data_IF_228576315772
#
_entry.id   IF_228576315772
#
_cell.length_a   1.000
_cell.length_b   1.000
_cell.length_c   1.000
_cell.angle_alpha   90.00
_cell.angle_beta   90.00
_cell.angle_gamma   90.00
#
_symmetry.space_group_name_H-M   'P 1'
#
loop_
_entity.id
_entity.type
_entity.pdbx_description
1 polymer ?
#
# COMPACT_ATOMS: atom_id res chain seq x y z
N UNK A 1 0.00 -5.39 -23.11
CA UNK A 1 -1.43 -4.45 -23.50
C UNK A 1 -0.95 -3.03 -22.48
N UNK A 2 -1.33 -1.56 -23.27
CA UNK A 2 -1.16 -0.71 -22.98
C UNK A 2 -2.13 -0.42 -22.27
N UNK A 3 -2.84 -0.07 -20.59
CA UNK A 3 -3.73 0.05 -20.25
C UNK A 3 -3.96 1.60 -20.33
N UNK A 4 -5.13 2.26 -21.00
CA UNK A 4 -4.93 3.53 -20.68
C UNK A 4 -5.28 4.07 -19.43
N UNK A 5 -5.54 5.34 -18.94
CA UNK A 5 -5.58 5.67 -17.98
C UNK A 5 -7.28 5.60 -17.85
N UNK A 6 -7.93 5.13 -16.72
CA UNK A 6 -9.18 5.33 -16.57
C UNK A 6 -10.04 6.72 -16.33
N UNK A 7 -10.86 7.38 -17.53
CA UNK A 7 -11.80 8.79 -16.75
C UNK A 7 -12.30 8.65 -15.78
N UNK A 8 -12.37 9.64 -15.09
CA UNK A 8 -12.64 10.37 -13.46
C UNK A 8 -14.44 9.40 -13.48
N UNK A 9 -14.96 9.62 -14.46
CA UNK A 9 -16.71 9.42 -14.67
C UNK A 9 -16.24 8.09 -14.61
N UNK A 10 -15.95 7.32 -15.01
CA UNK A 10 -16.20 5.98 -14.53
C UNK A 10 -15.67 5.26 -13.89
N UNK A 11 -14.60 5.54 -12.98
CA UNK A 11 -13.94 5.46 -11.99
C UNK A 11 -14.37 5.66 -10.84
N UNK A 12 -15.33 7.27 -10.47
CA UNK A 12 -16.55 7.43 -9.85
C UNK A 12 -17.66 6.54 -10.29
N UNK A 13 -17.88 6.00 -11.27
CA UNK A 13 -18.97 4.91 -11.18
C UNK A 13 -18.94 4.08 -10.74
N UNK A 14 -17.51 3.59 -11.07
CA UNK A 14 -17.04 1.70 -10.35
C UNK A 14 -16.94 2.13 -8.31
N UNK A 15 -16.59 3.16 -8.55
CA UNK A 15 -16.49 3.31 -6.67
C UNK A 15 -17.54 3.77 -6.04
N UNK A 16 -18.75 4.12 -6.66
CA UNK A 16 -19.99 3.71 -6.26
C UNK A 16 -20.43 2.26 -6.11
N UNK A 17 -20.39 1.80 -7.16
CA UNK A 17 -21.00 0.69 -7.41
C UNK A 17 -19.86 -0.23 -5.92
N UNK A 18 -18.71 -0.59 -6.04
CA UNK A 18 -17.89 -0.97 -4.59
C UNK A 18 -18.31 -0.43 -3.39
N UNK A 19 -19.19 0.64 -3.30
CA UNK A 19 -19.27 0.82 -1.86
C UNK A 19 -21.04 -0.01 -1.51
N UNK A 20 -21.52 0.21 -2.74
CA UNK A 20 -22.71 -0.71 -2.68
C UNK A 20 -22.79 -2.08 -2.46
N UNK A 21 -21.48 -2.55 -2.73
CA UNK A 21 -21.64 -4.03 -3.05
C UNK A 21 -20.58 -4.75 -1.61
N UNK A 22 -19.79 -3.80 -1.36
CA UNK A 22 -18.14 -3.77 -0.59
C UNK A 22 -18.60 -4.93 0.56
N UNK A 23 -19.88 -4.92 1.14
CA UNK A 23 -20.28 -5.54 2.15
C UNK A 23 -20.79 -6.74 2.23
N UNK A 24 -21.24 -7.13 1.27
CA UNK A 24 -21.83 -8.51 0.72
C UNK A 24 -20.43 -9.46 0.08
N UNK A 25 -19.73 -8.68 -0.63
CA UNK A 25 -18.80 -9.09 -1.15
C UNK A 25 -17.77 -9.66 0.11
N UNK A 26 -17.12 -8.72 1.12
CA UNK A 26 -16.46 -9.11 2.27
C UNK A 26 -16.97 -10.01 3.43
N UNK A 27 -18.05 -10.69 2.95
CA UNK A 27 -18.68 -11.40 3.73
C UNK A 27 -18.74 -12.75 3.03
N UNK A 28 -18.04 -12.85 1.69
CA UNK A 28 -17.72 -14.43 1.01
C UNK A 28 -16.59 -14.85 1.90
N UNK A 29 -16.98 -16.38 1.96
CA UNK A 29 -15.84 -16.80 2.82
C UNK A 29 -14.42 -16.86 2.03
N UNK A 30 -13.46 -16.76 2.49
CA UNK A 30 -11.94 -16.52 2.04
C UNK A 30 -11.22 -15.33 1.59
N UNK A 31 -12.70 -14.00 1.56
CA UNK A 31 -12.44 -12.94 1.28
C UNK A 31 -11.93 -11.64 1.81
N UNK A 32 -10.69 -11.30 2.14
CA UNK A 32 -9.93 -10.46 2.95
C UNK A 32 -10.03 -8.86 2.65
N UNK A 33 -9.67 -8.64 1.40
CA UNK A 33 -10.40 -7.26 0.62
C UNK A 33 -11.25 -7.65 -0.72
N UNK A 34 -11.61 -5.94 -0.82
CA UNK A 34 -12.61 -6.04 -2.12
C UNK A 34 -12.00 -4.36 -2.80
N UNK A 35 -11.60 -4.47 -4.19
CA UNK A 35 -11.40 -3.25 -5.15
C UNK A 35 -12.07 -2.80 -6.24
N UNK A 36 -11.81 -1.60 -6.79
CA UNK A 36 -12.56 -1.59 -8.34
C UNK A 36 -11.20 -1.62 -8.96
N UNK A 37 -10.65 -2.52 -9.96
CA UNK A 37 -10.06 -2.73 -11.17
C UNK A 37 -10.19 -3.23 -12.38
N UNK A 38 -8.88 -3.21 -13.04
CA UNK A 38 -8.51 -3.85 -14.32
C UNK A 38 -8.95 -5.98 -13.82
N UNK A 39 -9.71 -6.57 -14.53
CA UNK A 39 -9.84 -8.18 -14.23
C UNK A 39 -8.33 -9.03 -14.65
N UNK A 40 -8.56 -9.77 -14.33
CA UNK A 40 -7.23 -11.05 -14.38
C UNK A 40 -7.58 -12.05 -14.81
N UNK A 41 -6.89 -12.57 -16.16
CA UNK A 41 -7.09 -13.48 -17.03
C UNK A 41 -5.83 -14.36 -16.89
N UNK A 42 -6.13 -15.42 -16.50
CA UNK A 42 -4.14 -15.87 -16.86
C UNK A 42 -2.54 -15.37 -16.17
N UNK A 43 -3.12 -14.69 -15.34
CA UNK A 43 -2.08 -13.64 -14.80
C UNK A 43 -1.90 -12.30 -15.52
N UNK A 44 -2.60 -11.61 -16.58
CA UNK A 44 -2.32 -10.97 -17.17
C UNK A 44 -3.76 -9.98 -17.11
N UNK A 45 -3.41 -8.49 -17.06
CA UNK A 45 -4.65 -7.60 -16.84
C UNK A 45 -5.18 -7.64 -18.50
N UNK A 46 -6.92 -7.91 -18.20
CA UNK A 46 -7.83 -8.09 -19.51
C UNK A 46 -8.29 -6.93 -20.06
N UNK A 47 -7.86 -5.27 -19.65
CA UNK A 47 -8.29 -4.15 -20.10
C UNK A 47 -9.72 -4.02 -19.65
N UNK A 48 -10.19 -5.14 -19.27
CA UNK A 48 -11.57 -5.13 -18.82
C UNK A 48 -12.00 -4.64 -16.91
N UNK A 49 -12.96 -3.59 -16.84
CA UNK A 49 -13.11 -3.44 -15.31
C UNK A 49 -13.57 -3.76 -14.69
N UNK A 50 -13.75 -4.48 -13.27
CA UNK A 50 -14.06 -5.23 -12.50
C UNK A 50 -14.43 -4.91 -11.14
N UNK A 51 -15.02 -5.14 -10.43
CA UNK A 51 -15.46 -5.43 -9.15
C UNK A 51 -14.53 -6.78 -8.45
N UNK A 52 -12.63 -6.64 -7.53
CA UNK A 52 -12.16 -7.38 -7.12
C UNK A 52 -12.33 -7.96 -6.07
N UNK A 53 -12.30 -9.11 -5.69
CA UNK A 53 -11.89 -9.37 -4.72
C UNK A 53 -10.83 -10.45 -3.99
N UNK A 54 -9.96 -10.40 -3.05
CA UNK A 54 -8.80 -10.92 -3.01
C UNK A 54 -9.22 -11.86 -1.66
N UNK A 55 -8.35 -12.99 -2.53
CA UNK A 55 -8.26 -14.24 -1.64
C UNK A 55 -6.69 -14.75 -1.38
N UNK A 56 -6.56 -15.65 -0.24
CA UNK A 56 -5.51 -16.03 0.34
C UNK A 56 -4.72 -17.26 -0.52
N UNK A 57 -5.93 -17.77 -1.10
CA UNK A 57 -5.92 -18.78 -2.61
C UNK A 57 -7.04 -19.13 -2.96
N UNK A 58 -7.63 -19.35 -4.37
CA UNK A 58 -8.06 -19.53 -4.84
C UNK A 58 -8.78 -21.28 -5.13
N UNK A 59 -10.01 -21.55 -4.72
CA UNK A 59 -10.38 -22.63 -4.95
C UNK A 59 -10.80 -23.03 -6.00
N UNK A 60 -11.58 -24.33 -6.57
CA UNK A 60 -11.77 -24.91 -7.54
C UNK A 60 -13.21 -24.54 -7.78
N UNK A 61 -13.71 -23.90 -8.82
CA UNK A 61 -15.60 -23.30 -8.44
C UNK A 61 -16.01 -25.37 -7.95
N UNK A 62 -16.03 -26.27 -8.08
CA UNK A 62 -16.37 -27.93 -8.50
C UNK A 62 -16.41 -28.17 -7.14
N UNK A 63 -15.45 -27.45 -6.53
CA UNK A 63 -15.24 -27.71 -4.46
C UNK A 63 -16.12 -26.48 -3.78
N UNK A 64 -16.84 -25.49 -4.32
CA UNK A 64 -17.26 -24.33 -3.94
C UNK A 64 -18.90 -24.23 -4.00
N UNK A 65 -19.69 -24.66 -2.53
CA UNK A 65 -21.18 -24.33 -2.61
C UNK A 65 -21.43 -22.77 -3.50
N UNK A 66 -22.13 -23.19 -4.07
CA UNK A 66 -22.78 -22.01 -4.88
C UNK A 66 -23.26 -20.26 -4.21
N UNK A 67 -23.35 -21.00 -2.94
CA UNK A 67 -23.76 -19.25 -2.00
C UNK A 67 -22.13 -18.83 -1.41
N UNK A 68 -21.36 -19.36 -1.58
CA UNK A 68 -19.76 -19.40 -1.30
C UNK A 68 -18.66 -18.68 -2.47
N UNK A 69 -19.76 -18.91 -3.56
CA UNK A 69 -18.97 -18.37 -5.00
C UNK A 69 -19.06 -16.93 -5.03
N UNK A 70 -18.07 -16.26 -5.48
CA UNK A 70 -18.37 -14.59 -6.41
C UNK A 70 -19.44 -14.64 -7.36
N UNK A 71 -20.62 -13.78 -7.45
CA UNK A 71 -20.91 -13.60 -8.38
C UNK A 71 -20.40 -13.49 -9.86
N UNK A 72 -20.22 -13.86 -11.03
CA UNK A 72 -19.81 -13.90 -11.95
C UNK A 72 -20.01 -11.52 -12.59
N UNK A 73 -21.05 -11.04 -11.86
CA UNK A 73 -21.44 -9.96 -12.11
C UNK A 73 -21.93 -9.32 -11.39
N UNK A 74 -22.01 -7.65 -10.67
CA UNK A 74 -22.44 -6.70 -9.79
C UNK A 74 -22.80 -5.64 -10.70
N UNK A 75 -24.34 -5.58 -10.59
CA UNK A 75 -25.30 -4.45 -11.58
C UNK A 75 -24.64 -4.21 -12.94
N UNK A 76 -24.29 -5.00 -13.71
CA UNK A 76 -23.73 -4.73 -15.02
C UNK A 76 -22.04 -4.89 -15.14
N UNK A 77 -21.29 -4.91 -13.58
CA UNK A 77 -20.15 -5.06 -13.94
C UNK A 77 -19.14 -6.43 -13.19
N UNK A 78 -18.51 -6.60 -13.96
CA UNK A 78 -17.65 -8.04 -14.04
C UNK A 78 -17.21 -8.51 -12.41
N UNK A 79 -17.22 -9.16 -11.70
CA UNK A 79 -16.87 -9.58 -10.26
C UNK A 79 -15.50 -10.38 -10.26
N UNK A 80 -14.09 -9.78 -10.47
CA UNK A 80 -12.88 -10.76 -10.48
C UNK A 80 -11.87 -11.36 -8.97
N UNK A 81 -12.28 -12.42 -8.84
CA UNK A 81 -11.33 -13.22 -8.01
C UNK A 81 -9.77 -13.33 -7.85
N UNK A 82 -9.06 -12.35 -7.31
CA UNK A 82 -7.14 -12.19 -7.35
C UNK A 82 -7.16 -13.13 -6.27
N UNK A 83 -5.86 -14.23 -6.47
CA UNK A 83 -5.20 -14.72 -5.66
C UNK A 83 -4.10 -13.57 -5.55
N UNK A 84 -3.73 -13.27 -4.10
CA UNK A 84 -2.51 -12.12 -4.07
C UNK A 84 -1.92 -12.65 -2.49
N UNK A 85 -0.42 -13.38 -2.97
CA UNK A 85 0.91 -13.76 -1.92
C UNK A 85 1.97 -13.04 -2.29
N UNK A 86 2.42 -12.13 -1.34
CA UNK A 86 3.37 -11.11 -1.38
C UNK A 86 4.82 -12.23 -1.69
N UNK A 87 5.97 -12.21 -2.12
CA UNK A 87 6.99 -12.50 -2.06
C UNK A 87 8.15 -11.76 -1.47
N UNK A 88 8.64 -12.29 -0.43
CA UNK A 88 9.59 -11.20 0.05
C UNK A 88 10.97 -11.58 -0.28
N UNK A 89 11.93 -10.65 -0.68
CA UNK A 89 13.06 -10.57 -1.07
C UNK A 89 13.78 -9.65 -0.41
N UNK A 90 14.69 -9.52 0.28
CA UNK A 90 16.39 -8.74 0.81
C UNK A 90 15.85 -8.32 1.82
N UNK A 91 17.01 -8.07 2.89
CA UNK A 91 16.99 -7.05 4.27
C UNK A 91 17.96 -5.54 4.13
N UNK A 92 16.90 -4.80 3.83
CA UNK A 92 18.02 -3.33 3.55
C UNK A 92 18.02 -2.48 4.85
N UNK A 93 19.19 -3.40 5.72
CA UNK A 93 19.44 -2.82 7.53
C UNK A 93 20.49 -1.71 7.26
N UNK A 94 20.93 -1.20 6.31
CA UNK A 94 22.10 -0.04 6.28
C UNK A 94 21.48 1.49 6.73
N UNK A 95 22.65 1.69 7.60
CA UNK A 95 22.31 2.80 8.11
C UNK A 95 22.67 3.99 6.67
N UNK A 96 21.71 4.56 7.18
CA UNK A 96 21.50 6.14 6.04
C UNK A 96 21.82 7.60 6.77
N UNK A 97 22.68 8.00 6.14
CA UNK A 97 22.47 9.83 6.33
C UNK A 97 23.33 10.51 5.36
N UNK A 98 22.16 11.15 4.45
CA UNK A 98 21.11 11.40 5.18
C UNK A 98 20.46 10.52 5.16
N UNK A 99 19.00 10.42 5.99
CA UNK A 99 17.77 9.64 6.07
C UNK A 99 17.09 10.10 4.94
N UNK A 100 17.01 8.46 4.19
CA UNK A 100 16.11 8.49 2.95
C UNK A 100 15.11 7.84 2.76
N UNK A 101 13.96 8.02 2.03
CA UNK A 101 12.63 6.83 1.77
C UNK A 101 13.29 6.00 1.05
N UNK A 102 12.54 4.33 1.19
CA UNK A 102 12.36 3.08 1.02
C UNK A 102 13.41 2.53 2.08
N UNK A 103 13.89 3.10 3.34
CA UNK A 103 14.97 2.39 3.98
C UNK A 103 14.40 1.73 5.39
N UNK A 104 15.33 1.13 5.79
CA UNK A 104 14.61 0.77 7.36
C UNK A 104 14.53 1.63 8.34
N UNK A 105 13.50 1.75 8.87
CA UNK A 105 12.87 2.07 10.53
C UNK A 105 12.64 1.38 11.52
N UNK A 106 12.56 1.66 12.37
CA UNK A 106 11.91 0.41 13.88
C UNK A 106 11.35 1.55 14.87
N UNK A 107 10.36 1.18 15.21
CA UNK A 107 9.90 1.71 16.54
C UNK A 107 10.86 0.89 17.98
N UNK A 108 11.30 1.97 18.67
CA UNK A 108 12.51 0.79 19.58
C UNK A 108 12.12 0.15 20.71
N UNK A 109 10.29 0.20 20.90
CA UNK A 109 9.74 -1.11 21.49
C UNK A 109 9.21 -2.24 20.83
N UNK A 110 9.57 -2.20 19.58
CA UNK A 110 9.08 -2.97 18.50
C UNK A 110 9.88 -4.25 18.08
N UNK A 111 9.77 -5.81 18.19
CA UNK A 111 10.51 -6.50 17.54
C UNK A 111 10.65 -6.26 16.46
N UNK A 112 9.89 -5.61 15.18
CA UNK A 112 10.32 -5.65 13.78
C UNK A 112 10.45 -4.36 13.35
N UNK A 113 10.88 -4.03 12.46
CA UNK A 113 10.88 -2.82 11.36
C UNK A 113 10.65 -3.05 10.49
N UNK A 114 10.26 -2.00 9.81
CA UNK A 114 9.18 -1.59 8.51
C UNK A 114 9.97 -0.37 7.33
N UNK A 115 9.48 0.30 6.45
CA UNK A 115 9.90 0.79 5.69
C UNK A 115 9.54 2.37 5.82
N UNK A 116 11.02 3.26 5.87
CA UNK A 116 10.24 4.28 6.05
C UNK A 116 9.85 5.15 4.55
N UNK A 117 8.36 5.47 4.54
CA UNK A 117 7.68 5.61 3.19
C UNK A 117 8.39 7.07 2.89
N UNK A 118 8.71 8.24 3.13
CA UNK A 118 9.59 9.24 2.81
C UNK A 118 9.54 10.25 3.55
N UNK A 119 10.35 11.22 3.73
CA UNK A 119 10.52 12.20 3.94
C UNK A 119 9.47 13.66 3.92
N UNK A 120 8.34 14.36 4.59
CA UNK A 120 7.65 14.94 4.13
C UNK A 120 7.61 16.36 5.14
N UNK A 121 7.09 17.65 4.81
CA UNK A 121 7.54 18.95 5.59
C UNK A 121 6.08 19.18 6.55
N UNK A 122 6.20 19.06 7.54
CA UNK A 122 4.76 19.82 8.06
C UNK A 122 3.85 20.90 7.59
N UNK A 123 3.20 21.42 7.27
CA UNK A 123 2.18 21.51 6.83
C UNK A 123 2.90 23.13 6.76
N UNK A 124 2.67 23.78 8.62
CA UNK A 124 2.70 25.01 8.84
C UNK A 124 4.41 25.42 9.48
N UNK A 125 5.07 24.55 10.04
CA UNK A 125 6.42 24.86 10.49
C UNK A 125 7.33 24.70 9.35
N UNK A 126 6.69 23.85 7.96
CA UNK A 126 7.94 23.23 7.61
C UNK A 126 9.33 22.72 8.31
N UNK A 127 9.11 21.94 8.95
CA UNK A 127 10.09 20.83 9.59
C UNK A 127 9.85 19.48 8.99
N UNK A 128 11.19 18.89 8.91
CA UNK A 128 10.95 17.19 8.36
C UNK A 128 10.25 16.77 8.88
N UNK A 129 9.52 16.10 8.59
CA UNK A 129 8.54 14.47 9.65
C UNK A 129 9.27 13.34 8.81
N UNK A 130 9.18 11.91 9.37
CA UNK A 130 9.34 10.68 8.38
C UNK A 130 7.67 9.95 8.44
N UNK A 131 7.41 9.36 7.20
CA UNK A 131 6.28 9.11 6.59
C UNK A 131 6.47 7.28 7.17
N UNK A 132 5.64 7.04 7.57
CA UNK A 132 5.41 5.67 7.44
C UNK A 132 4.03 5.00 7.47
N UNK A 133 3.89 3.71 8.07
CA UNK A 133 2.49 3.25 7.99
C UNK A 133 2.26 3.40 9.81
N UNK A 134 1.12 3.60 10.13
CA UNK A 134 1.15 2.92 11.43
C UNK A 134 1.69 1.55 12.34
N UNK A 135 1.45 0.77 11.75
CA UNK A 135 1.71 -0.48 11.73
C UNK A 135 3.58 -0.78 11.99
N UNK A 136 3.94 0.20 11.05
CA UNK A 136 5.37 0.15 11.51
C UNK A 136 5.93 0.73 12.59
N UNK A 137 5.51 2.15 12.52
CA UNK A 137 5.77 3.43 13.99
C UNK A 137 5.04 2.65 15.29
N UNK A 138 3.43 2.09 15.09
CA UNK A 138 3.33 2.07 16.60
C UNK A 138 3.24 0.52 16.92
N UNK A 139 3.62 0.32 18.45
CA UNK A 139 3.42 -0.77 18.96
C UNK A 139 1.77 -1.38 19.69
N UNK A 140 1.57 -2.45 19.89
CA UNK A 140 0.00 -2.89 20.16
C UNK A 140 0.14 -3.07 21.98
N UNK A 141 0.06 -2.44 22.95
CA UNK A 141 -0.64 -1.06 22.76
C UNK A 141 0.44 -0.34 22.53
N UNK A 142 -0.39 0.92 22.19
CA UNK A 142 -0.06 2.33 21.80
C UNK A 142 0.92 3.04 22.49
N UNK A 143 1.69 3.27 22.65
CA UNK A 143 2.68 4.46 23.63
C UNK A 143 3.07 5.70 22.96
N UNK A 144 2.57 6.57 23.61
CA UNK A 144 2.62 7.83 22.94
C UNK A 144 4.43 8.61 23.15
N UNK A 145 4.70 9.41 22.11
CA UNK A 145 5.86 9.40 22.13
C UNK A 145 7.40 8.26 22.16
N UNK A 146 6.86 7.30 21.80
CA UNK A 146 7.98 6.68 21.10
C UNK A 146 9.40 6.65 19.87
N UNK A 147 10.27 6.96 20.21
CA UNK A 147 11.54 7.24 19.59
C UNK A 147 11.48 5.66 18.25
N UNK A 148 11.85 6.98 17.37
CA UNK A 148 12.08 5.36 15.81
C UNK A 148 13.19 5.97 15.90
N UNK A 149 13.76 4.71 15.21
CA UNK A 149 15.15 4.91 15.01
C UNK A 149 15.44 4.16 13.69
N UNK A 150 16.64 4.42 12.87
CA UNK A 150 16.77 3.69 11.54
C UNK A 150 18.69 3.15 11.85
N UNK A 151 18.88 2.45 10.95
CA UNK A 151 17.87 0.91 10.71
C UNK A 151 17.40 0.06 11.69
N UNK A 152 17.18 0.65 12.96
CA UNK A 152 16.32 0.04 13.94
C UNK A 152 17.55 -0.88 14.82
N UNK A 153 18.44 -0.01 15.11
CA UNK A 153 19.73 -0.46 16.35
C UNK A 153 19.27 0.08 17.59
N UNK A 154 18.30 0.91 17.74
CA UNK A 154 18.29 1.40 19.36
C UNK A 154 18.72 2.97 19.68
N UNK A 155 19.68 3.07 18.42
CA UNK A 155 21.27 3.78 18.95
C UNK A 155 20.88 5.27 17.78
N UNK A 156 20.49 4.69 16.71
CA UNK A 156 20.53 6.19 15.68
C UNK A 156 18.87 6.70 15.62
N UNK A 157 18.80 7.10 16.52
CA UNK A 157 17.15 8.10 16.98
C UNK A 157 17.22 8.89 15.93
N UNK A 158 16.08 8.92 15.24
CA UNK A 158 15.46 9.76 14.32
C UNK A 158 14.78 10.90 14.86
N UNK A 159 13.84 10.36 15.91
CA UNK A 159 12.78 10.75 16.77
C UNK A 159 11.25 10.50 17.25
N UNK A 160 10.65 11.27 18.05
CA UNK A 160 8.98 10.46 18.48
C UNK A 160 8.53 10.13 17.80
N UNK A 161 7.25 9.30 17.62
CA UNK A 161 5.85 9.54 16.86
C UNK A 161 5.13 10.62 17.01
N UNK A 162 4.67 11.43 15.93
CA UNK A 162 4.03 12.89 16.59
C UNK A 162 2.78 12.70 16.21
N UNK A 163 2.40 11.95 15.21
CA UNK A 163 0.67 11.41 14.84
C UNK A 163 0.57 10.19 14.19
N UNK A 164 -0.01 9.69 14.67
CA UNK A 164 -0.53 8.25 13.69
C UNK A 164 -2.29 8.19 13.72
N UNK A 165 -2.65 7.82 12.85
CA UNK A 165 -3.93 7.18 12.37
C UNK A 165 -3.86 5.44 12.35
N UNK A 166 -4.49 4.88 13.17
CA UNK A 166 -4.78 3.47 12.63
C UNK A 166 -5.75 3.06 11.65
N UNK A 167 -7.16 3.88 11.38
CA UNK A 167 -7.85 3.22 10.45
C UNK A 167 -7.13 3.55 8.77
N UNK A 168 -6.47 4.53 8.87
CA UNK A 168 -5.74 4.92 7.65
C UNK A 168 -4.27 3.85 7.65
N UNK A 169 -4.16 3.27 8.64
CA UNK A 169 -2.34 3.07 8.49
C UNK A 169 -1.08 3.88 8.00
N UNK A 170 -1.33 4.73 8.91
CA UNK A 170 -0.39 6.02 8.73
C UNK A 170 0.13 6.73 9.78
N UNK A 171 1.42 7.32 10.18
CA UNK A 171 2.13 7.68 11.19
C UNK A 171 3.32 8.68 10.43
N UNK A 172 3.37 9.39 11.04
CA UNK A 172 4.69 10.28 10.90
C UNK A 172 5.58 10.32 11.96
N UNK A 173 7.08 10.11 12.79
CA UNK A 173 7.30 10.51 13.80
C UNK A 173 8.55 12.01 12.96
N UNK A 174 9.30 12.93 13.99
CA UNK A 174 10.22 14.26 13.75
C UNK A 174 11.30 13.41 13.48
N UNK A 175 12.05 13.74 12.84
CA UNK A 175 12.94 14.09 12.00
C UNK A 175 14.23 14.94 13.15
N UNK A 176 14.73 14.39 13.87
CA UNK A 176 15.65 15.49 14.66
C UNK A 176 17.07 16.02 14.57
N UNK A 177 18.09 16.02 14.98
CA UNK A 177 19.29 16.48 13.70
C UNK A 177 19.90 15.70 12.96
N UNK A 178 19.38 14.90 12.48
CA UNK A 178 20.03 13.80 11.29
C UNK A 178 19.57 14.41 9.93
N UNK A 179 20.31 14.97 9.28
CA UNK A 179 20.54 14.99 7.94
C UNK A 179 19.49 14.15 7.09
N UNK A 180 18.35 14.69 6.29
CA UNK A 180 17.29 13.43 5.48
C UNK A 180 17.48 14.46 4.18
N UNK A 181 17.22 13.69 2.89
CA UNK A 181 16.24 14.18 1.59
C UNK A 181 15.01 13.72 1.60
N UNK A 182 14.66 14.04 0.73
CA UNK A 182 13.22 13.92 -0.16
C UNK A 182 13.44 12.86 -1.45
N UNK A 183 14.14 12.29 -1.41
CA UNK A 183 14.90 10.85 -2.10
C UNK A 183 14.30 9.86 -1.58
N UNK A 184 13.67 9.22 -2.57
CA UNK A 184 13.72 7.57 -2.38
C UNK A 184 14.66 6.72 -2.85
N UNK A 185 14.94 5.65 -1.58
CA UNK A 185 16.02 4.82 -2.10
C UNK A 185 16.25 4.06 -3.37
N UNK A 186 17.18 4.14 -4.70
CA UNK A 186 16.97 3.34 -5.95
C UNK A 186 15.60 4.22 -6.80
N UNK A 187 14.85 5.27 -6.10
CA UNK A 187 14.04 5.84 -7.04
C UNK A 187 14.53 6.95 -7.40
N UNK A 188 14.07 8.02 -8.87
CA UNK A 188 14.22 9.33 -9.34
C UNK A 188 13.96 10.11 -8.26
N UNK A 189 13.95 11.61 -8.15
CA UNK A 189 13.84 12.25 -7.38
C UNK A 189 12.00 12.38 -7.37
N UNK A 190 11.83 12.78 -6.36
CA UNK A 190 9.96 13.09 -6.04
C UNK A 190 10.04 14.79 -6.60
N UNK A 191 9.02 15.25 -7.81
CA UNK A 191 8.96 15.64 -8.18
C UNK A 191 7.40 16.34 -7.77
N UNK A 192 6.50 16.02 -7.42
CA UNK A 192 4.89 15.92 -6.85
C UNK A 192 4.08 14.96 -6.61
N UNK A 193 3.58 15.22 -6.10
CA UNK A 193 2.04 14.42 -6.06
C UNK A 193 0.66 14.53 -6.89
N UNK A 194 0.16 13.35 -6.53
CA UNK A 194 -1.32 13.41 -7.60
C UNK A 194 -1.99 12.31 -6.71
N UNK A 195 -3.48 12.17 -7.02
CA UNK A 195 -3.95 11.10 -6.78
C UNK A 195 -4.11 10.09 -7.88
N UNK A 196 -4.25 8.90 -7.54
CA UNK A 196 -4.05 7.28 -7.91
C UNK A 196 -4.94 7.53 -9.09
N UNK A 197 -5.11 7.04 -9.80
CA UNK A 197 -6.06 6.91 -10.70
C UNK A 197 -5.46 5.08 -11.26
N UNK A 198 -6.54 4.13 -11.77
CA UNK A 198 -6.81 3.13 -12.53
C UNK A 198 -5.95 2.78 -13.62
N UNK A 199 -4.69 2.27 -13.66
CA UNK A 199 -4.09 2.24 -15.03
C UNK A 199 -3.07 2.86 -14.96
N UNK A 200 -2.28 3.86 -13.58
CA UNK A 200 -1.16 4.54 -13.44
C UNK A 200 -0.02 3.41 -13.25
N UNK A 201 0.75 3.74 -14.23
CA UNK A 201 2.31 2.97 -13.62
C UNK A 201 2.77 3.69 -12.26
N UNK A 202 3.33 2.62 -11.36
CA UNK A 202 3.77 2.98 -9.68
C UNK A 202 5.31 2.08 -9.48
N UNK A 203 5.98 2.15 -9.20
CA UNK A 203 7.41 1.93 -8.62
C UNK A 203 7.10 2.18 -6.90
N UNK A 204 8.05 1.40 -6.64
CA UNK A 204 7.90 1.09 -4.60
C UNK A 204 9.68 0.92 -4.28
N UNK A 205 9.76 1.29 -3.64
CA UNK A 205 10.86 1.20 -2.66
C UNK A 205 11.02 0.54 -1.63
N UNK A 206 11.28 -0.78 -0.78
CA UNK A 206 11.03 -0.98 0.29
C UNK A 206 11.76 -2.31 0.57
N UNK A 207 12.01 -2.19 2.06
CA UNK A 207 12.85 -3.18 2.67
C UNK A 207 12.88 -4.82 2.44
N UNK A 208 11.84 -5.47 2.29
CA UNK A 208 11.31 -6.85 1.86
C UNK A 208 11.72 -6.87 0.39
N UNK A 209 11.04 -6.38 -0.60
CA UNK A 209 11.32 -6.09 -2.24
C UNK A 209 11.56 -5.41 -2.92
N UNK A 210 12.82 -5.18 -2.20
CA UNK A 210 13.86 -3.81 -2.84
C UNK A 210 12.73 -2.92 -4.01
N UNK A 211 13.45 -2.25 -5.32
CA UNK A 211 12.56 -1.92 -6.17
C UNK A 211 11.59 -2.80 -6.96
N UNK A 212 10.67 -2.24 -6.67
CA UNK A 212 9.20 -3.20 -7.64
C UNK A 212 8.39 -2.07 -8.01
N UNK A 213 8.41 -2.72 -9.33
CA UNK A 213 6.80 -1.85 -10.32
C UNK A 213 5.53 -2.40 -10.25
N UNK A 214 4.50 -1.94 -10.68
CA UNK A 214 3.64 -2.22 -10.76
C UNK A 214 2.51 -1.13 -11.67
N UNK A 215 1.02 -1.48 -11.52
CA UNK A 215 -0.06 -0.53 -11.86
C UNK A 215 -1.07 -0.32 -11.57
N UNK A 216 -1.30 0.42 -10.60
CA UNK A 216 -2.71 1.24 -9.72
C UNK A 216 -3.67 -0.04 -10.77
N UNK A 217 -4.01 -0.95 -10.11
CA UNK A 217 -5.26 -1.62 -10.57
C UNK A 217 -6.42 -1.77 -9.69
N UNK A 218 -6.40 -1.00 -8.61
CA UNK A 218 -7.35 -1.00 -7.62
C UNK A 218 -7.16 0.19 -6.88
N UNK A 219 -8.27 0.46 -6.45
CA UNK A 219 -8.70 1.79 -6.00
C UNK A 219 -10.39 1.44 -4.71
N UNK A 220 -10.32 2.68 -3.76
CA UNK A 220 -11.15 2.59 -3.21
C UNK A 220 -10.61 3.72 -1.67
N UNK A 221 -11.60 4.43 -1.22
CA UNK A 221 -11.57 5.27 -0.53
C UNK A 221 -10.41 5.33 0.10
N UNK A 222 -9.88 4.59 0.92
CA UNK A 222 -8.98 4.40 1.76
C UNK A 222 -7.66 3.91 1.65
N UNK A 223 -7.52 2.80 0.17
CA UNK A 223 -6.22 2.08 0.27
C UNK A 223 -6.42 2.45 -1.51
N UNK A 224 -5.02 1.76 -2.04
CA UNK A 224 -5.12 1.45 -3.86
C UNK A 224 -4.23 0.30 -3.73
N UNK A 225 -4.80 -0.55 -4.53
CA UNK A 225 -4.37 -1.69 -5.16
C UNK A 225 -3.23 -1.72 -6.12
N UNK A 226 -2.33 -2.91 -6.12
CA UNK A 226 -1.19 -2.45 -7.24
C UNK A 226 -0.39 -3.88 -7.45
N UNK A 227 -1.17 -4.19 -8.82
CA UNK A 227 -0.39 -5.22 -9.58
C UNK A 227 0.77 -5.33 -9.36
N UNK A 228 1.84 -6.25 -9.07
CA UNK A 228 3.42 -6.08 -9.88
C UNK A 228 3.06 -6.48 -11.08
N UNK A 229 4.15 -5.96 -11.70
CA UNK A 229 4.62 -5.83 -13.19
C UNK A 229 6.14 -5.40 -13.28
N UNK A 230 6.51 -5.38 -14.69
CA UNK A 230 8.17 -5.27 -14.90
C UNK A 230 7.79 -3.46 -15.36
N UNK A 231 9.20 -2.92 -14.84
CA UNK A 231 9.43 -1.39 -15.26
C UNK A 231 9.25 -1.20 -16.85
#
# INVERSE_FOLDING_TARGET
MELEVVGDDEQARLERLLRKHRKTLLALPNVHDADIGFELAGGELTGRLALRVYVDKKRSPRGLRVADRAPDELDGVPVDVIEFTPELQLARDDLHDPVIGGVRIQNVNKPTGGTLGMVVLHRDTLRPLGLSNHHVMQPTPVVAGDLISQPGDGVNILGPVVASDKALDCAVCALGSRASSFDIYGLDPVAGWTFARLGMKVVKSGISSGVTFGVVDGLNSERISVMPGTA
#
